data_IF_500905550296
#
_entry.id   IF_500905550296
#
_cell.length_a   1.000
_cell.length_b   1.000
_cell.length_c   1.000
_cell.angle_alpha   90.00
_cell.angle_beta   90.00
_cell.angle_gamma   90.00
#
_symmetry.space_group_name_H-M   'P 1'
#
loop_
_entity.id
_entity.type
_entity.pdbx_description
1 polymer ?
#
# COMPACT_ATOMS: atom_id res chain seq x y z
N UNK A 1 4.54 5.38 6.97
CA UNK A 1 5.16 4.10 6.56
C UNK A 1 6.43 4.44 7.92
N UNK A 2 7.02 3.42 8.39
CA UNK A 2 8.00 2.99 9.07
C UNK A 2 9.67 3.40 8.13
N UNK A 3 9.64 2.31 7.48
CA UNK A 3 10.53 1.22 6.39
C UNK A 3 10.19 1.81 5.04
N UNK A 4 10.52 1.96 3.71
CA UNK A 4 9.75 1.71 2.21
C UNK A 4 10.72 0.61 2.29
N UNK A 5 9.56 -0.11 1.21
CA UNK A 5 10.28 -1.02 0.54
C UNK A 5 11.34 -0.82 -0.86
N UNK A 6 12.31 -1.60 -0.98
CA UNK A 6 12.90 -1.96 -1.96
C UNK A 6 12.23 -2.67 -3.05
N UNK A 7 11.57 -1.92 -4.58
CA UNK A 7 10.64 -2.17 -5.35
C UNK A 7 11.61 -3.03 -6.14
N UNK A 8 11.32 -4.20 -6.42
CA UNK A 8 11.62 -5.54 -7.09
C UNK A 8 10.97 -5.50 -8.33
N UNK A 9 11.77 -5.38 -8.97
CA UNK A 9 10.93 -5.18 -10.68
C UNK A 9 11.20 -6.57 -11.25
N UNK A 10 9.67 -6.89 -12.07
CA UNK A 10 9.37 -8.33 -12.08
C UNK A 10 8.24 -8.59 -13.73
N UNK A 11 8.26 -9.35 -14.16
CA UNK A 11 7.55 -10.02 -15.64
C UNK A 11 6.29 -9.70 -15.57
N UNK A 12 5.52 -9.20 -13.98
CA UNK A 12 3.99 -9.33 -13.94
C UNK A 12 3.98 -7.29 -13.94
N UNK A 13 4.80 -6.87 -14.58
CA UNK A 13 4.74 -5.33 -14.66
C UNK A 13 4.48 -5.29 -16.66
N UNK A 14 4.59 -6.59 -17.01
CA UNK A 14 4.14 -6.49 -18.31
C UNK A 14 2.26 -6.63 -18.61
N UNK A 15 1.88 -7.17 -17.50
CA UNK A 15 0.15 -6.52 -17.12
C UNK A 15 -0.08 -5.44 -17.28
N UNK A 16 0.31 -4.26 -16.77
CA UNK A 16 0.55 -2.86 -16.78
C UNK A 16 0.69 -2.26 -18.20
N UNK A 17 1.95 -2.52 -18.88
CA UNK A 17 2.24 -2.58 -20.55
C UNK A 17 0.93 -3.27 -21.28
N UNK A 18 0.36 -4.38 -21.11
CA UNK A 18 -0.66 -4.54 -21.97
C UNK A 18 -2.16 -4.14 -21.63
N UNK A 19 -1.94 -3.39 -20.58
CA UNK A 19 -3.43 -2.18 -19.97
C UNK A 19 -2.86 -0.95 -20.58
N UNK A 20 -1.66 -0.11 -20.54
CA UNK A 20 -1.48 0.83 -21.80
C UNK A 20 -1.93 0.76 -22.65
N UNK A 21 -1.26 -0.25 -23.43
CA UNK A 21 -2.00 -1.13 -24.90
C UNK A 21 -3.22 -0.61 -25.20
N UNK A 22 -4.15 -1.40 -24.48
CA UNK A 22 -5.36 -1.92 -24.64
C UNK A 22 -6.18 -0.25 -24.44
N UNK A 23 -5.42 0.75 -23.31
CA UNK A 23 -6.31 2.27 -22.85
C UNK A 23 -5.77 2.74 -24.46
N UNK A 24 -4.88 2.69 -25.27
CA UNK A 24 -4.70 3.66 -26.45
C UNK A 24 -5.67 3.18 -27.35
N UNK A 25 -6.08 1.92 -27.62
CA UNK A 25 -6.66 0.80 -28.30
C UNK A 25 -7.90 1.95 -28.09
N UNK A 26 -8.85 1.85 -27.02
CA UNK A 26 -9.99 2.28 -26.45
C UNK A 26 -9.52 4.18 -26.78
N UNK A 27 -8.85 4.67 -26.64
CA UNK A 27 -8.31 6.05 -26.70
C UNK A 27 -8.53 6.23 -28.64
N UNK A 28 -8.42 5.37 -29.24
CA UNK A 28 -8.68 5.17 -30.73
C UNK A 28 -10.07 4.83 -31.38
N UNK A 29 -10.72 4.77 -30.39
CA UNK A 29 -11.93 3.99 -31.07
C UNK A 29 -13.06 4.97 -31.67
N UNK A 30 -13.24 6.40 -31.21
CA UNK A 30 -13.58 7.21 -32.02
C UNK A 30 -13.69 7.42 -33.59
N UNK A 31 -12.08 7.47 -33.93
CA UNK A 31 -11.84 7.00 -35.08
C UNK A 31 -12.76 6.40 -36.16
N UNK A 32 -13.73 5.73 -35.87
CA UNK A 32 -15.02 4.78 -36.71
C UNK A 32 -15.05 3.41 -36.85
N UNK A 33 -13.40 2.95 -36.45
CA UNK A 33 -13.13 1.75 -36.74
C UNK A 33 -13.81 0.46 -35.80
N UNK A 34 -14.79 -0.53 -36.73
CA UNK A 34 -15.59 -1.21 -35.67
C UNK A 34 -14.28 -2.19 -34.39
N UNK A 35 -14.89 -2.43 -33.52
CA UNK A 35 -13.55 -3.50 -32.51
C UNK A 35 -13.29 -5.20 -32.97
N UNK A 36 -12.07 -5.05 -33.35
CA UNK A 36 -11.61 -6.41 -33.74
C UNK A 36 -10.41 -7.04 -33.42
N UNK A 37 -9.68 -8.14 -33.51
CA UNK A 37 -8.56 -8.49 -33.16
C UNK A 37 -7.60 -7.99 -33.68
N UNK A 38 -7.85 -7.26 -35.19
CA UNK A 38 -6.63 -6.70 -35.59
C UNK A 38 -6.27 -5.20 -35.23
N UNK A 39 -6.91 -4.68 -33.98
CA UNK A 39 -6.24 -3.70 -33.21
C UNK A 39 -5.40 -4.03 -32.19
N UNK A 40 -5.13 -4.80 -32.30
CA UNK A 40 -3.97 -5.52 -31.31
C UNK A 40 -2.55 -5.94 -32.54
N UNK A 41 -2.76 -6.00 -33.39
CA UNK A 41 -1.46 -5.85 -34.16
C UNK A 41 -0.19 -5.48 -33.95
N UNK A 42 -0.14 -4.06 -33.41
CA UNK A 42 1.02 -3.57 -32.84
C UNK A 42 1.20 -4.26 -31.56
N UNK A 43 1.32 -5.15 -30.74
CA UNK A 43 1.16 -5.63 -29.79
C UNK A 43 1.01 -7.37 -29.92
N UNK A 44 2.17 -8.30 -30.51
CA UNK A 44 2.15 -9.47 -30.75
C UNK A 44 1.60 -10.07 -29.30
N UNK A 45 2.33 -10.44 -28.31
CA UNK A 45 1.70 -11.24 -27.24
C UNK A 45 0.57 -10.62 -26.75
N UNK A 46 0.10 -9.71 -26.52
CA UNK A 46 -1.63 -8.96 -26.13
C UNK A 46 -2.11 -10.06 -27.49
N UNK A 47 -1.76 -9.69 -28.43
CA UNK A 47 -2.70 -10.32 -29.46
C UNK A 47 -2.97 -11.93 -29.40
N UNK A 48 -1.90 -12.33 -29.23
CA UNK A 48 -2.00 -14.21 -29.13
C UNK A 48 -2.93 -14.10 -27.63
N UNK A 49 -3.13 -13.68 -26.61
CA UNK A 49 -4.29 -13.67 -25.40
C UNK A 49 -5.27 -13.23 -25.70
N UNK A 50 -5.52 -12.29 -26.36
CA UNK A 50 -7.12 -11.70 -27.13
C UNK A 50 -7.48 -12.71 -27.80
N UNK A 51 -6.99 -13.27 -28.88
CA UNK A 51 -7.16 -14.32 -29.29
C UNK A 51 -7.63 -15.11 -28.77
N UNK A 52 -6.45 -15.98 -28.01
CA UNK A 52 -7.12 -17.32 -26.82
C UNK A 52 -8.46 -16.65 -25.97
N UNK A 53 -8.70 -15.74 -25.55
CA UNK A 53 -9.58 -15.21 -25.01
C UNK A 53 -11.21 -15.09 -25.95
N UNK A 54 -10.78 -14.75 -27.38
CA UNK A 54 -12.24 -14.68 -27.74
C UNK A 54 -12.39 -15.36 -27.87
N UNK A 55 -11.58 -17.10 -28.40
CA UNK A 55 -12.31 -18.33 -28.84
C UNK A 55 -12.45 -19.21 -27.98
N UNK A 56 -12.14 -18.84 -26.43
CA UNK A 56 -11.82 -20.29 -25.22
C UNK A 56 -13.72 -19.83 -24.66
N UNK A 57 -13.80 -21.00 -24.24
CA UNK A 57 -15.36 -20.84 -23.67
C UNK A 57 -15.24 -20.76 -22.26
N UNK A 58 -15.03 -19.47 -21.58
CA UNK A 58 -14.14 -19.75 -19.92
C UNK A 58 -14.82 -18.64 -19.49
N UNK A 59 -15.14 -17.98 -18.52
CA UNK A 59 -15.48 -17.22 -17.98
C UNK A 59 -14.31 -16.10 -17.48
N UNK A 60 -13.09 -16.71 -17.71
CA UNK A 60 -12.22 -15.74 -18.19
C UNK A 60 -12.06 -14.87 -18.54
N UNK A 61 -11.46 -15.60 -19.91
CA UNK A 61 -11.62 -15.21 -21.47
C UNK A 61 -12.98 -14.64 -21.61
N UNK A 62 -14.48 -14.48 -21.25
CA UNK A 62 -15.66 -13.83 -21.36
C UNK A 62 -15.23 -12.30 -20.50
N UNK A 63 -14.44 -12.84 -19.37
CA UNK A 63 -14.49 -10.93 -18.38
C UNK A 63 -13.43 -10.24 -19.34
N UNK A 64 -12.21 -10.63 -19.70
CA UNK A 64 -11.97 -10.32 -20.89
C UNK A 64 -12.32 -9.80 -22.38
N UNK A 65 -12.73 -10.53 -22.63
CA UNK A 65 -13.00 -10.35 -24.11
C UNK A 65 -14.77 -9.30 -24.07
N UNK A 66 -15.27 -9.37 -23.23
CA UNK A 66 -16.74 -8.77 -23.12
C UNK A 66 -16.11 -7.60 -22.53
N UNK A 67 -15.55 -7.46 -21.50
CA UNK A 67 -15.57 -6.16 -20.95
C UNK A 67 -14.22 -5.39 -21.35
N UNK A 68 -13.68 -5.15 -21.77
CA UNK A 68 -12.40 -4.33 -22.72
C UNK A 68 -13.17 -4.31 -24.33
N UNK A 69 -14.09 -5.11 -24.79
CA UNK A 69 -15.12 -4.78 -26.12
C UNK A 69 -16.22 -3.93 -25.48
N UNK A 70 -16.98 -4.00 -24.40
CA UNK A 70 -17.76 -2.95 -23.68
C UNK A 70 -17.29 -1.49 -23.75
N UNK A 71 -16.23 -1.49 -22.90
CA UNK A 71 -15.24 -0.37 -22.87
C UNK A 71 -14.98 0.13 -24.05
N UNK A 72 -14.16 -0.07 -24.84
CA UNK A 72 -14.05 0.24 -26.43
C UNK A 72 -15.35 0.83 -26.87
N UNK A 73 -17.06 0.20 -27.38
CA UNK A 73 -18.07 0.82 -27.45
C UNK A 73 -18.35 2.11 -26.62
N UNK A 74 -17.70 2.00 -25.64
CA UNK A 74 -18.29 3.24 -25.18
C UNK A 74 -17.35 4.35 -25.29
N UNK A 75 -15.91 4.18 -25.41
CA UNK A 75 -14.98 4.90 -25.73
C UNK A 75 -15.23 5.70 -27.63
N UNK A 76 -15.70 4.82 -28.10
CA UNK A 76 -16.05 5.28 -29.45
C UNK A 76 -17.38 6.49 -29.61
N UNK A 77 -18.20 6.49 -28.21
CA UNK A 77 -19.18 7.45 -28.56
C UNK A 77 -18.56 8.69 -28.15
N UNK A 78 -17.45 8.85 -27.04
CA UNK A 78 -16.94 10.19 -26.49
C UNK A 78 -16.13 10.85 -27.71
N UNK A 79 -16.06 12.81 -27.47
CA UNK A 79 -15.68 13.44 -28.04
C UNK A 79 -14.02 13.84 -27.65
N UNK A 80 -13.33 14.36 -28.20
CA UNK A 80 -11.74 14.26 -28.00
C UNK A 80 -11.66 14.94 -27.03
N UNK A 81 -12.28 16.11 -26.51
CA UNK A 81 -12.13 16.69 -25.44
C UNK A 81 -12.06 15.87 -24.20
N UNK A 82 -13.01 14.93 -24.10
CA UNK A 82 -13.38 13.76 -23.11
C UNK A 82 -12.39 12.62 -23.34
N UNK A 83 -11.68 12.07 -24.24
CA UNK A 83 -10.52 11.63 -24.99
C UNK A 83 -9.35 12.27 -23.95
N UNK A 84 -9.05 13.14 -24.43
CA UNK A 84 -7.79 13.63 -23.55
C UNK A 84 -8.16 14.13 -22.18
N UNK A 85 -8.87 14.32 -22.04
CA UNK A 85 -9.42 13.81 -20.33
C UNK A 85 -9.02 12.95 -19.41
N UNK A 86 -9.28 12.07 -20.37
CA UNK A 86 -9.24 10.61 -19.79
C UNK A 86 -7.66 9.80 -19.83
N UNK A 87 -7.14 10.55 -20.97
CA UNK A 87 -5.74 10.06 -21.27
C UNK A 87 -5.18 10.93 -20.19
N UNK A 88 -4.99 12.21 -19.25
CA UNK A 88 -4.98 13.17 -18.66
C UNK A 88 -4.70 12.13 -17.19
N UNK A 89 -6.07 11.52 -16.99
CA UNK A 89 -6.60 11.12 -15.70
C UNK A 89 -5.87 9.54 -15.82
N UNK A 90 -5.81 8.95 -16.85
CA UNK A 90 -5.05 7.60 -17.00
C UNK A 90 -3.25 8.03 -16.67
N UNK A 91 -3.40 8.65 -17.09
CA UNK A 91 -1.56 9.01 -16.73
C UNK A 91 -1.23 9.68 -15.41
N UNK A 92 -2.04 10.57 -15.05
CA UNK A 92 -2.10 10.96 -13.58
C UNK A 92 -2.12 9.39 -12.62
N UNK A 93 -3.45 8.77 -12.90
CA UNK A 93 -3.41 7.77 -12.11
C UNK A 93 -2.57 6.85 -11.94
N UNK A 94 -1.35 6.71 -12.93
CA UNK A 94 -0.65 5.53 -12.62
C UNK A 94 1.28 6.22 -12.39
N UNK A 95 0.96 7.26 -12.12
CA UNK A 95 2.17 8.10 -11.34
C UNK A 95 2.19 7.93 -9.95
N UNK A 96 2.03 6.38 -9.17
CA UNK A 96 1.55 6.65 -8.53
C UNK A 96 2.78 7.01 -7.26
N UNK A 97 3.91 7.31 -7.06
CA UNK A 97 4.69 8.33 -6.58
C UNK A 97 4.30 9.86 -6.23
N UNK A 98 3.96 9.94 -7.17
CA UNK A 98 3.16 11.40 -7.56
C UNK A 98 1.84 11.92 -6.97
N UNK A 99 0.79 10.19 -6.91
CA UNK A 99 -0.70 11.05 -6.85
C UNK A 99 -0.24 11.21 -4.50
N UNK A 100 1.00 9.98 -4.71
CA UNK A 100 1.32 10.41 -3.01
C UNK A 100 1.51 11.97 -2.74
N UNK A 101 2.58 12.44 -3.01
CA UNK A 101 3.34 13.71 -2.92
C UNK A 101 2.46 14.97 -3.47
N UNK A 102 2.55 15.18 -4.57
CA UNK A 102 2.10 16.08 -5.57
C UNK A 102 0.21 16.26 -5.34
N UNK A 103 0.06 17.37 -4.20
CA UNK A 103 -1.41 17.99 -4.69
C UNK A 103 -2.03 18.17 -5.93
N UNK A 104 -0.99 18.97 -6.82
CA UNK A 104 -1.79 19.12 -7.98
C UNK A 104 -2.03 18.28 -9.11
N UNK A 105 -1.01 17.09 -8.85
CA UNK A 105 -1.40 16.12 -9.85
C UNK A 105 -2.88 15.50 -10.12
N UNK A 106 -3.61 16.01 -11.23
CA UNK A 106 -5.01 15.65 -11.29
C UNK A 106 -5.08 13.87 -10.91
N UNK A 107 -5.59 13.24 -10.72
CA UNK A 107 -5.54 11.78 -10.24
C UNK A 107 -7.29 11.95 -10.04
N UNK A 108 -7.83 10.90 -11.28
CA UNK A 108 -9.65 10.52 -11.32
C UNK A 108 -9.48 9.37 -10.26
N UNK A 109 -11.22 9.36 -9.61
CA UNK A 109 -11.62 8.48 -8.66
C UNK A 109 -12.97 7.86 -9.89
N UNK A 110 -13.16 7.00 -9.86
CA UNK A 110 -14.68 6.47 -10.53
C UNK A 110 -15.68 7.96 -10.27
N UNK A 111 -15.77 8.65 -9.51
CA UNK A 111 -16.96 9.56 -9.49
C UNK A 111 -16.61 10.88 -10.25
N UNK A 112 -15.55 11.33 -10.48
CA UNK A 112 -14.62 11.94 -11.77
C UNK A 112 -15.22 11.16 -12.83
N UNK A 113 -14.80 10.59 -13.21
CA UNK A 113 -15.33 9.61 -14.48
C UNK A 113 -17.04 9.35 -14.71
N UNK A 114 -17.95 9.55 -13.61
CA UNK A 114 -18.81 8.96 -13.70
C UNK A 114 -19.48 10.61 -13.90
N UNK A 115 -18.59 11.38 -13.75
CA UNK A 115 -19.41 12.85 -13.35
C UNK A 115 -19.37 12.78 -15.31
N UNK A 116 -18.41 12.53 -15.80
CA UNK A 116 -18.40 12.51 -17.68
C UNK A 116 -18.99 11.45 -18.28
N UNK A 117 -18.94 9.96 -17.85
CA UNK A 117 -19.77 8.99 -18.23
C UNK A 117 -19.89 8.09 -17.06
N UNK A 118 -21.46 8.16 -16.69
CA UNK A 118 -21.72 7.11 -15.97
C UNK A 118 -21.86 5.66 -16.33
N UNK A 119 -22.05 5.25 -17.69
CA UNK A 119 -21.52 3.79 -18.01
C UNK A 119 -20.72 3.24 -18.30
N UNK A 120 -19.38 4.38 -18.69
CA UNK A 120 -18.16 3.91 -19.16
C UNK A 120 -17.76 3.98 -17.41
N UNK A 121 -18.08 5.14 -16.51
CA UNK A 121 -17.21 4.38 -15.31
C UNK A 121 -17.86 3.14 -14.80
N UNK A 122 -18.91 2.74 -14.57
CA UNK A 122 -19.25 1.67 -14.31
C UNK A 122 -18.53 0.38 -15.02
N UNK A 123 -18.65 0.80 -16.62
CA UNK A 123 -17.99 -0.60 -17.14
C UNK A 123 -16.28 -0.66 -16.73
N UNK A 124 -15.42 0.74 -16.45
CA UNK A 124 -14.18 0.70 -16.13
C UNK A 124 -14.62 0.02 -14.89
N UNK A 125 -15.20 0.27 -13.76
CA UNK A 125 -15.22 0.03 -12.74
C UNK A 125 -15.22 -1.68 -12.33
N UNK A 126 -16.36 -2.25 -13.64
CA UNK A 126 -16.05 -3.53 -13.11
C UNK A 126 -15.04 -4.56 -13.69
N UNK A 127 -14.52 -3.99 -14.81
CA UNK A 127 -13.04 -4.32 -15.62
C UNK A 127 -11.95 -4.18 -14.58
N UNK A 128 -11.39 -2.83 -13.62
CA UNK A 128 -10.43 -2.65 -13.00
C UNK A 128 -10.28 -2.99 -11.33
N UNK A 129 -11.63 -3.17 -11.17
CA UNK A 129 -12.18 -4.35 -9.56
C UNK A 129 -11.57 -5.17 -9.37
N UNK A 130 -12.39 -5.91 -11.07
CA UNK A 130 -12.07 -7.60 -11.25
C UNK A 130 -10.42 -8.37 -11.30
N UNK A 131 -9.66 -7.43 -12.79
CA UNK A 131 -8.57 -7.59 -13.43
C UNK A 131 -7.70 -8.00 -11.93
N UNK A 132 -7.23 -7.51 -11.31
CA UNK A 132 -6.39 -8.15 -10.15
C UNK A 132 -6.49 -9.95 -9.86
N UNK A 133 -7.78 -10.02 -9.77
CA UNK A 133 -8.37 -11.45 -9.46
C UNK A 133 -8.31 -12.48 -10.68
N UNK A 134 -7.53 -12.10 -11.83
CA UNK A 134 -7.94 -12.45 -12.97
C UNK A 134 -6.30 -12.88 -13.46
N UNK A 135 -5.62 -12.49 -13.12
CA UNK A 135 -4.08 -12.29 -13.77
C UNK A 135 -3.45 -13.76 -13.69
N UNK A 136 -4.00 -14.53 -12.78
CA UNK A 136 -3.56 -15.78 -12.64
C UNK A 136 -3.95 -17.01 -14.00
N UNK A 137 -4.60 -16.00 -14.87
CA UNK A 137 -5.28 -17.13 -16.27
C UNK A 137 -3.96 -17.58 -17.06
N UNK A 138 -3.94 -18.97 -17.37
CA UNK A 138 -2.82 -19.82 -17.74
C UNK A 138 -2.18 -18.63 -19.33
N UNK A 139 -2.84 -18.07 -20.37
CA UNK A 139 -2.57 -17.53 -21.22
C UNK A 139 -1.76 -15.95 -20.44
N UNK A 140 -2.31 -15.44 -19.37
CA UNK A 140 -1.84 -14.15 -19.37
C UNK A 140 -0.15 -14.89 -18.52
N UNK A 141 -0.44 -16.11 -17.52
CA UNK A 141 0.77 -16.24 -16.71
C UNK A 141 2.18 -16.69 -17.51
N UNK A 142 1.98 -17.20 -19.06
CA UNK A 142 2.99 -17.35 -19.79
C UNK A 142 3.73 -16.31 -20.35
N UNK A 143 2.62 -14.90 -20.47
CA UNK A 143 3.49 -13.64 -20.66
C UNK A 143 4.00 -12.73 -19.62
N UNK A 144 3.25 -12.94 -18.55
CA UNK A 144 3.69 -11.91 -17.71
C UNK A 144 4.34 -12.86 -15.80
N UNK A 145 4.47 -13.85 -15.99
CA UNK A 145 4.84 -14.50 -15.02
C UNK A 145 3.70 -14.78 -14.14
N UNK A 146 3.88 -15.05 -12.82
CA UNK A 146 2.92 -14.67 -11.48
C UNK A 146 3.23 -14.33 -10.58
N UNK A 147 2.25 -13.94 -9.45
CA UNK A 147 2.22 -13.54 -8.29
C UNK A 147 2.88 -14.47 -7.45
N UNK A 148 2.88 -15.51 -7.42
CA UNK A 148 4.21 -15.92 -6.68
C UNK A 148 5.68 -15.76 -6.71
N UNK A 149 5.89 -15.66 -7.81
CA UNK A 149 7.13 -15.61 -8.44
C UNK A 149 7.43 -14.26 -8.39
N UNK A 150 6.73 -12.90 -8.37
CA UNK A 150 6.87 -11.61 -7.86
C UNK A 150 7.22 -12.01 -6.53
N UNK A 151 6.08 -12.39 -5.75
CA UNK A 151 6.82 -12.79 -4.14
C UNK A 151 8.00 -13.31 -3.44
N UNK A 152 8.13 -14.15 -4.28
CA UNK A 152 9.48 -15.25 -3.62
C UNK A 152 10.63 -14.24 -4.16
N UNK A 153 10.62 -13.60 -5.08
CA UNK A 153 11.77 -12.11 -5.08
C UNK A 153 11.51 -11.07 -4.50
N UNK A 154 10.48 -10.62 -4.10
CA UNK A 154 10.26 -9.65 -3.00
C UNK A 154 10.40 -9.32 -1.35
N UNK A 155 10.50 -11.23 -1.25
CA UNK A 155 10.38 -11.51 0.14
C UNK A 155 12.19 -11.48 0.39
N UNK A 156 12.77 -12.03 -0.42
CA UNK A 156 14.37 -12.04 -0.50
C UNK A 156 14.77 -10.73 -0.86
N UNK A 157 14.91 -9.71 -1.16
CA UNK A 157 15.07 -8.20 -1.05
C UNK A 157 14.56 -7.68 0.23
N UNK A 158 12.91 -7.73 0.26
CA UNK A 158 12.54 -6.78 1.47
C UNK A 158 12.08 -8.00 2.97
N UNK A 159 13.56 -8.07 3.31
CA UNK A 159 13.63 -9.57 4.11
C UNK A 159 13.57 -8.62 5.67
N UNK A 160 13.29 -7.66 6.37
CA UNK A 160 13.14 -7.40 7.83
C UNK A 160 12.01 -7.83 8.23
N UNK A 161 11.10 -8.72 8.14
CA UNK A 161 10.01 -9.82 8.32
C UNK A 161 9.34 -9.10 9.70
N UNK A 162 8.89 -7.56 9.57
CA UNK A 162 8.15 -6.93 9.99
C UNK A 162 7.23 -6.34 9.23
N UNK A 163 6.22 -5.63 9.38
CA UNK A 163 4.97 -5.19 8.55
C UNK A 163 5.81 -3.81 8.57
N UNK A 164 6.39 -2.96 7.47
CA UNK A 164 6.70 -1.47 7.50
C UNK A 164 5.40 -0.66 7.50
N UNK A 165 4.29 -0.60 8.03
CA UNK A 165 3.74 -0.01 7.79
C UNK A 165 3.32 0.38 9.59
N UNK A 166 2.93 -0.95 10.19
CA UNK A 166 2.98 -0.85 11.78
C UNK A 166 3.96 -0.68 12.91
N UNK A 167 5.01 -1.29 11.64
CA UNK A 167 6.29 -2.25 12.79
C UNK A 167 5.95 -3.37 13.87
N UNK A 168 4.17 -3.42 14.05
CA UNK A 168 3.68 -4.55 14.99
C UNK A 168 4.00 -6.15 14.60
N UNK A 169 3.16 -6.13 13.41
CA UNK A 169 2.60 -7.36 12.95
C UNK A 169 4.02 -8.37 12.32
N UNK A 170 4.38 -9.56 12.24
CA UNK A 170 5.37 -9.78 11.47
C UNK A 170 4.55 -10.35 9.77
N UNK A 171 5.76 -9.82 8.79
CA UNK A 171 5.29 -10.29 7.70
C UNK A 171 6.00 -12.05 7.37
N UNK A 172 4.98 -13.02 5.96
CA UNK A 172 5.34 -14.18 5.74
C UNK A 172 6.79 -13.81 5.02
N UNK A 173 7.77 -14.16 5.40
CA UNK A 173 8.84 -14.53 4.69
C UNK A 173 9.45 -15.17 3.42
N UNK A 174 10.50 -15.73 3.21
CA UNK A 174 10.70 -16.54 2.39
C UNK A 174 10.92 -17.95 2.78
N UNK A 175 10.30 -17.94 4.40
CA UNK A 175 10.13 -19.79 5.03
C UNK A 175 9.16 -19.96 5.10
N UNK A 176 7.76 -19.26 4.34
CA UNK A 176 6.60 -19.61 4.40
C UNK A 176 5.66 -20.07 3.28
N UNK A 177 4.78 -20.92 3.05
CA UNK A 177 4.52 -21.22 1.90
C UNK A 177 3.34 -20.14 1.12
N UNK A 178 2.38 -19.64 1.80
CA UNK A 178 1.86 -18.51 2.18
C UNK A 178 2.36 -17.18 2.16
N UNK A 179 1.90 -16.34 1.42
CA UNK A 179 2.39 -14.91 1.28
C UNK A 179 1.16 -14.08 1.72
N UNK A 180 1.99 -12.58 2.11
CA UNK A 180 0.65 -11.62 2.73
C UNK A 180 -0.56 -11.62 1.04
N UNK A 181 -1.69 -10.94 1.47
CA UNK A 181 -2.36 -10.14 0.13
C UNK A 181 -1.34 -8.62 0.03
N UNK A 182 -1.81 -8.59 -1.24
CA UNK A 182 -0.95 -7.37 -1.67
C UNK A 182 -2.39 -6.16 -1.20
N UNK A 183 -1.87 -5.52 -0.99
CA UNK A 183 -2.82 -4.23 -0.41
C UNK A 183 -2.86 -3.41 -1.70
N UNK A 184 -4.04 -2.73 -2.07
CA UNK A 184 -4.13 -1.90 -3.35
C UNK A 184 -4.22 -0.43 -2.61
N UNK A 185 -2.88 0.09 -2.56
CA UNK A 185 -2.65 1.06 -1.80
C UNK A 185 -3.41 2.41 -1.81
N UNK A 186 -3.53 2.71 -3.40
CA UNK A 186 -4.87 3.81 -4.26
C UNK A 186 -6.11 2.46 -4.06
N UNK A 187 -6.84 2.93 -3.13
CA UNK A 187 -8.14 1.74 -3.31
C UNK A 187 -8.58 1.37 -4.78
N UNK A 188 -8.33 -0.05 -5.11
CA UNK A 188 -9.23 -0.62 -6.66
C UNK A 188 -10.72 0.22 -6.63
N UNK A 189 -11.18 0.29 -5.51
CA UNK A 189 -12.98 0.41 -4.99
C UNK A 189 -12.93 1.91 -5.78
N UNK A 190 -11.85 2.83 -5.43
CA UNK A 190 -11.75 3.90 -6.14
C UNK A 190 -11.30 4.76 -6.60
N UNK A 191 -10.44 4.01 -7.24
CA UNK A 191 -8.90 4.89 -8.04
C UNK A 191 -9.56 3.69 -9.64
N UNK A 192 -10.25 4.23 -10.84
CA UNK A 192 -9.89 3.25 -12.07
C UNK A 192 -8.22 3.53 -12.35
N UNK A 193 -7.79 2.83 -13.47
CA UNK A 193 -6.49 2.25 -14.52
C UNK A 193 -5.53 1.95 -13.42
N UNK A 194 -5.40 2.03 -12.09
CA UNK A 194 -4.10 1.17 -11.39
C UNK A 194 -3.99 0.54 -10.51
N UNK A 195 -4.99 -0.43 -10.94
CA UNK A 195 -5.46 -1.57 -10.14
C UNK A 195 -4.44 -2.75 -10.38
N UNK A 196 -3.35 -2.63 -11.49
CA UNK A 196 -2.29 -3.76 -11.75
C UNK A 196 -1.32 -3.34 -11.69
N UNK A 197 -1.25 -2.08 -11.64
CA UNK A 197 0.54 -1.17 -11.18
C UNK A 197 0.78 -1.54 -10.16
N UNK A 198 1.98 -2.43 -10.40
CA UNK A 198 2.82 -2.91 -9.28
C UNK A 198 3.32 -2.64 -8.52
N UNK A 199 3.91 -0.53 -8.50
CA UNK A 199 3.77 0.42 -8.08
C UNK A 199 2.63 0.58 -6.85
N UNK A 200 1.14 0.18 -6.94
CA UNK A 200 0.57 0.29 -6.64
C UNK A 200 -0.03 -0.74 -5.46
N UNK A 201 0.89 -1.94 -5.61
CA UNK A 201 0.10 -3.40 -5.14
C UNK A 201 1.63 -3.26 -3.91
N UNK A 202 0.67 -4.02 -2.73
CA UNK A 202 1.99 -3.67 -1.77
C UNK A 202 1.86 -4.90 -0.84
N UNK A 203 2.57 -5.42 -0.53
CA UNK A 203 3.07 -6.48 0.35
C UNK A 203 2.42 -5.86 1.85
N UNK A 204 1.63 -6.19 2.51
CA UNK A 204 0.90 -5.78 3.73
C UNK A 204 0.09 -6.66 4.83
N UNK A 205 0.53 -6.78 6.26
CA UNK A 205 0.39 -7.62 7.10
C UNK A 205 -1.68 -7.58 7.11
N UNK A 206 -2.30 -8.80 7.52
CA UNK A 206 -3.62 -8.62 7.58
C UNK A 206 -4.10 -7.45 8.40
N UNK A 207 -3.83 -7.27 9.66
CA UNK A 207 -4.37 -6.04 10.48
C UNK A 207 -4.33 -4.59 9.63
N UNK A 208 -3.18 -3.92 9.16
CA UNK A 208 -3.02 -2.68 8.66
C UNK A 208 -4.12 -2.92 7.09
N UNK A 209 -3.89 -3.75 6.39
CA UNK A 209 -4.54 -4.15 4.75
C UNK A 209 -5.94 -4.15 5.21
N UNK A 210 -6.27 -5.16 6.31
CA UNK A 210 -7.97 -5.82 6.19
C UNK A 210 -8.63 -5.94 7.23
N UNK A 211 -7.49 -4.68 8.43
CA UNK A 211 -8.76 -3.82 9.64
C UNK A 211 -8.45 -2.72 9.42
N UNK A 212 -7.65 -2.26 9.36
CA UNK A 212 -7.11 -0.85 9.53
C UNK A 212 -7.42 0.10 8.62
N UNK A 213 -6.60 -0.38 7.17
CA UNK A 213 -6.59 0.45 5.71
C UNK A 213 -8.18 0.32 4.77
N UNK A 214 -8.07 -0.99 5.01
CA UNK A 214 -9.97 -1.08 4.07
C UNK A 214 -9.83 -0.36 2.88
N UNK A 215 -10.62 0.49 2.36
CA UNK A 215 -10.71 1.40 1.71
C UNK A 215 -10.41 3.25 1.80
N UNK A 216 -9.71 3.03 3.20
CA UNK A 216 -9.41 4.68 3.18
C UNK A 216 -8.08 4.73 2.10
N UNK A 217 -7.90 5.98 1.81
CA UNK A 217 -7.98 6.82 0.43
C UNK A 217 -6.96 7.52 1.10
N UNK A 218 -5.48 7.26 0.11
CA UNK A 218 -4.13 7.73 1.01
C UNK A 218 -3.96 9.23 0.39
N UNK A 219 -4.75 9.45 -0.54
CA UNK A 219 -4.35 10.53 -1.70
C UNK A 219 -5.27 11.70 -1.37
N UNK A 220 -6.64 11.35 -1.04
CA UNK A 220 -7.51 12.14 -0.32
C UNK A 220 -7.98 11.61 1.49
N UNK A 221 -8.02 12.95 2.00
CA UNK A 221 -8.93 12.97 3.46
C UNK A 221 -9.96 14.19 3.57
N UNK A 222 -11.26 13.97 4.02
CA UNK A 222 -12.07 14.80 4.19
C UNK A 222 -12.59 15.78 3.07
N UNK A 223 -12.12 15.17 1.89
CA UNK A 223 -12.66 15.95 0.51
C UNK A 223 -11.54 16.69 -0.36
N UNK A 224 -10.46 16.45 0.77
CA UNK A 224 -9.17 17.13 -0.05
C UNK A 224 -7.96 16.41 -0.54
N UNK A 225 -7.31 16.91 -1.25
CA UNK A 225 -5.67 16.53 -1.42
C UNK A 225 -5.23 16.28 -0.22
N UNK A 226 -4.10 14.98 0.26
CA UNK A 226 -3.17 14.98 1.05
C UNK A 226 -2.43 14.25 0.69
N UNK A 227 -0.78 14.27 1.47
CA UNK A 227 0.14 13.59 1.38
C UNK A 227 -0.23 12.17 1.96
N UNK A 228 0.87 11.40 1.77
CA UNK A 228 1.32 10.40 2.44
C UNK A 228 2.17 9.41 1.90
N UNK A 229 2.93 8.76 2.93
CA UNK A 229 4.56 7.80 2.52
C UNK A 229 3.99 7.09 1.01
N UNK A 230 4.87 7.33 -0.07
CA UNK A 230 5.35 6.05 -1.20
C UNK A 230 5.80 5.14 -0.78
N UNK A 231 4.61 3.65 -1.14
CA UNK A 231 5.78 2.46 -0.29
C UNK A 231 7.12 2.07 -0.76
N UNK A 232 7.52 2.28 -2.12
CA UNK A 232 8.47 2.35 -2.74
C UNK A 232 9.31 3.26 -2.91
N UNK A 233 9.17 4.21 -1.65
CA UNK A 233 10.15 5.74 -1.86
C UNK A 233 11.78 5.24 -1.80
N UNK A 234 12.26 6.38 -2.73
CA UNK A 234 13.84 6.06 -2.50
C UNK A 234 14.39 6.55 -1.10
N UNK A 235 13.85 7.63 -0.76
CA UNK A 235 13.81 8.50 0.47
C UNK A 235 13.36 7.55 1.70
N UNK A 236 13.85 7.09 2.44
CA UNK A 236 13.28 7.04 3.89
C UNK A 236 12.28 7.55 4.42
N UNK A 237 11.29 7.25 5.33
CA UNK A 237 10.34 7.96 5.95
C UNK A 237 10.78 7.99 6.87
N UNK A 238 11.79 8.08 7.82
CA UNK A 238 12.44 8.56 9.21
C UNK A 238 11.46 8.99 10.40
N UNK A 239 10.56 8.39 10.38
CA UNK A 239 9.54 8.66 11.53
C UNK A 239 10.51 8.55 12.80
N UNK A 240 10.16 9.26 13.66
CA UNK A 240 10.50 9.74 15.01
C UNK A 240 9.21 9.65 15.82
N UNK A 241 9.28 8.97 16.99
CA UNK A 241 8.46 8.72 17.65
C UNK A 241 9.07 9.36 19.15
N UNK A 242 8.33 10.00 19.91
CA UNK A 242 8.63 10.36 21.74
C UNK A 242 7.47 10.40 22.29
N UNK A 243 7.39 9.72 23.17
CA UNK A 243 6.16 9.27 23.94
C UNK A 243 6.41 10.03 25.49
N UNK A 244 5.38 10.52 25.38
CA UNK A 244 4.83 11.40 27.23
C UNK A 244 4.19 10.61 27.70
N UNK A 245 4.22 10.48 28.83
CA UNK A 245 3.17 10.14 30.11
C UNK A 245 2.79 10.73 30.70
N UNK A 246 1.42 11.16 31.56
CA UNK A 246 0.89 11.87 32.30
C UNK A 246 0.78 11.23 33.98
N UNK A 247 0.88 9.58 33.56
CA UNK A 247 0.64 8.48 34.70
C UNK A 247 1.94 8.37 35.37
N UNK A 248 2.46 8.81 37.09
CA UNK A 248 3.96 8.28 37.24
C UNK A 248 3.80 7.12 37.56
N UNK A 249 2.70 6.06 37.40
CA UNK A 249 2.29 4.52 37.98
C UNK A 249 2.11 3.51 36.54
N UNK A 250 3.04 3.03 36.51
CA UNK A 250 3.02 1.84 35.04
C UNK A 250 2.02 0.15 35.27
N UNK A 251 1.92 0.00 36.73
CA UNK A 251 1.11 -0.74 36.51
C UNK A 251 -0.30 -0.49 36.50
N UNK A 252 -1.09 0.52 36.58
CA UNK A 252 -1.91 1.20 36.14
C UNK A 252 -1.96 1.99 34.56
N UNK A 253 -0.57 2.06 33.83
CA UNK A 253 -0.63 2.72 32.65
C UNK A 253 -2.13 2.46 31.93
N UNK A 254 -2.96 3.11 31.61
CA UNK A 254 -3.92 3.54 30.00
C UNK A 254 -3.21 4.46 29.08
N UNK A 255 -4.63 3.79 28.19
CA UNK A 255 -4.07 4.71 26.88
C UNK A 255 -3.88 6.50 26.90
N UNK A 256 -5.26 6.45 27.78
CA UNK A 256 -5.60 8.48 28.33
C UNK A 256 -3.87 8.78 28.32
N UNK A 257 -3.44 8.23 29.35
CA UNK A 257 -1.68 8.72 30.02
C UNK A 257 -0.54 8.89 28.78
N UNK A 258 -1.23 8.45 27.67
CA UNK A 258 0.00 8.34 26.76
C UNK A 258 -0.28 9.40 25.36
N UNK A 259 0.47 10.43 25.56
CA UNK A 259 0.86 11.32 24.55
C UNK A 259 2.10 10.86 23.11
N UNK A 260 1.93 10.27 22.43
CA UNK A 260 2.46 10.24 21.33
C UNK A 260 2.73 11.71 20.27
N UNK A 261 4.40 11.90 20.29
CA UNK A 261 4.70 12.93 19.49
C UNK A 261 5.36 12.62 18.71
N UNK A 262 4.91 12.66 17.27
CA UNK A 262 5.29 12.15 16.08
C UNK A 262 6.29 13.45 14.99
N UNK A 263 7.14 13.08 14.53
CA UNK A 263 8.58 13.28 13.91
C UNK A 263 8.81 13.23 12.31
N UNK A 264 9.54 13.61 11.64
CA UNK A 264 9.76 15.27 11.68
C UNK A 264 9.27 15.80 11.39
N UNK A 265 8.95 17.46 11.44
CA UNK A 265 7.78 18.06 11.62
C UNK A 265 7.80 19.12 9.71
N UNK A 266 8.55 18.13 9.30
CA UNK A 266 8.41 18.54 7.43
C UNK A 266 7.61 17.70 6.82
N UNK A 267 7.36 16.36 7.52
CA UNK A 267 6.42 15.35 7.01
C UNK A 267 5.17 15.00 7.91
N UNK A 268 4.49 15.98 9.02
CA UNK A 268 3.60 16.26 9.36
C UNK A 268 2.25 16.08 8.78
N UNK A 269 1.97 15.80 7.32
CA UNK A 269 1.25 15.37 6.54
C UNK A 269 1.27 14.00 6.18
N UNK A 270 2.06 13.90 5.80
CA UNK A 270 2.40 12.23 5.70
C UNK A 270 2.30 11.12 6.91
N UNK A 271 2.88 11.70 7.43
CA UNK A 271 2.52 10.84 9.03
C UNK A 271 1.22 10.94 9.75
N UNK A 272 0.50 12.10 9.11
CA UNK A 272 -1.24 12.37 10.05
C UNK A 272 -2.04 10.88 8.77
N UNK A 273 -1.12 11.42 7.73
CA UNK A 273 -2.10 10.30 6.89
C UNK A 273 -1.78 8.78 7.18
N UNK A 274 -0.78 8.23 7.54
CA UNK A 274 -0.13 7.32 7.96
C UNK A 274 -1.10 6.94 9.31
N UNK A 275 -0.64 7.68 10.51
CA UNK A 275 -2.22 7.37 11.50
C UNK A 275 -2.98 6.93 11.34
N UNK A 276 -3.98 7.92 10.74
CA UNK A 276 -5.48 7.39 9.98
C UNK A 276 -5.51 6.48 9.28
N UNK A 277 -4.17 5.82 8.29
CA UNK A 277 -4.61 4.75 7.37
C UNK A 277 -4.49 3.06 8.66
N UNK A 278 -3.61 3.54 8.99
CA UNK A 278 -3.36 2.39 10.14
C UNK A 278 -3.51 2.13 11.57
N UNK A 279 -4.25 3.16 11.83
CA UNK A 279 -4.57 3.36 13.38
C UNK A 279 -3.81 3.62 14.47
N UNK A 280 -2.32 3.86 13.57
CA UNK A 280 -1.34 4.02 14.56
C UNK A 280 -1.04 4.46 16.25
N UNK A 281 -1.95 5.78 16.56
CA UNK A 281 -1.74 5.93 17.40
C UNK A 281 -3.02 4.96 18.52
N UNK A 282 -4.16 4.85 18.24
CA UNK A 282 -4.51 3.42 19.10
C UNK A 282 -3.74 2.67 19.52
N UNK A 283 -3.66 1.62 18.30
CA UNK A 283 -2.54 0.54 18.58
C UNK A 283 -1.22 1.14 19.11
N UNK A 284 -0.94 1.79 18.75
CA UNK A 284 0.67 2.16 19.64
C UNK A 284 0.54 2.39 21.43
N UNK A 285 -0.64 2.99 22.00
CA UNK A 285 -1.25 3.12 22.94
C UNK A 285 -1.27 1.73 23.78
N UNK A 286 -2.27 0.27 22.74
CA UNK A 286 -2.59 -0.31 23.56
C UNK A 286 -1.17 -1.40 23.30
N UNK A 287 -0.42 -0.90 22.64
CA UNK A 287 1.11 -1.87 22.74
C UNK A 287 1.79 -1.53 24.28
N UNK A 288 1.98 0.17 24.24
CA UNK A 288 2.62 0.25 25.47
C UNK A 288 1.37 0.09 26.50
N UNK A 289 0.45 -0.06 26.84
CA UNK A 289 -0.51 -0.75 27.87
C UNK A 289 -0.56 -2.48 27.95
N UNK A 290 0.19 -2.88 27.23
CA UNK A 290 0.05 -4.67 26.89
C UNK A 290 0.58 -5.20 28.32
N UNK A 291 0.27 -6.23 28.81
CA UNK A 291 0.57 -6.80 30.03
C UNK A 291 2.09 -7.69 29.74
N UNK A 292 1.87 -8.23 28.51
CA UNK A 292 3.63 -9.00 27.50
C UNK A 292 4.37 -8.06 26.62
N UNK A 293 3.75 -6.55 27.02
CA UNK A 293 4.18 -5.77 25.86
C UNK A 293 4.99 -4.42 27.21
N UNK A 294 3.98 -3.07 26.78
CA UNK A 294 4.96 -2.21 27.16
C UNK A 294 5.17 -2.36 28.70
N UNK A 295 4.10 -3.06 29.99
CA UNK A 295 4.02 -2.88 31.16
C UNK A 295 5.20 -4.41 31.49
N UNK A 296 5.94 -5.13 30.79
CA UNK A 296 6.81 -6.37 30.52
C UNK A 296 7.88 -5.33 30.36
N UNK A 297 8.18 -4.54 29.23
CA UNK A 297 9.28 -3.86 28.97
C UNK A 297 9.96 -3.06 30.37
N UNK A 298 8.71 -2.65 31.20
CA UNK A 298 9.34 -1.32 32.52
C UNK A 298 9.35 -2.89 33.70
N UNK A 299 9.13 -3.27 33.77
CA UNK A 299 9.33 -4.85 34.77
C UNK A 299 10.48 -5.60 34.07
N UNK A 300 11.19 -5.47 33.03
CA UNK A 300 12.39 -5.88 32.51
C UNK A 300 13.38 -5.25 32.82
N UNK A 301 12.87 -3.63 32.92
CA UNK A 301 14.47 -2.76 33.63
C UNK A 301 14.03 -2.70 34.73
N UNK A 302 13.50 -3.10 35.66
CA UNK A 302 13.35 -3.05 37.31
C UNK A 302 13.99 -4.20 37.30
N UNK A 303 14.05 -5.54 37.01
CA UNK A 303 14.15 -7.05 37.50
C UNK A 303 15.58 -6.86 36.82
N UNK A 304 16.37 -6.23 35.85
CA UNK A 304 17.53 -6.31 35.68
C UNK A 304 18.12 -5.32 36.44
N UNK A 305 17.83 -4.09 36.86
CA UNK A 305 18.76 -3.20 38.05
C UNK A 305 18.40 -3.81 39.47
N UNK A 306 17.32 -4.90 39.95
CA UNK A 306 17.50 -5.35 40.69
C UNK A 306 18.23 -6.25 40.78
N UNK A 307 18.66 -7.23 40.42
CA UNK A 307 19.31 -8.73 40.05
C UNK A 307 21.06 -8.30 38.97
N UNK A 308 21.17 -7.69 38.47
CA UNK A 308 22.32 -6.99 37.98
C UNK A 308 23.34 -6.24 38.31
N UNK A 309 22.59 -5.17 39.10
CA UNK A 309 22.87 -4.10 39.69
C UNK A 309 23.44 -3.19 38.95
N UNK A 310 22.61 -3.32 37.70
CA UNK A 310 23.10 -2.05 36.52
C UNK A 310 22.03 -0.66 36.77
N UNK A 311 22.81 0.38 36.22
CA UNK A 311 21.51 1.61 36.58
C UNK A 311 20.25 1.38 35.44
N UNK A 312 19.19 2.70 35.96
CA UNK A 312 18.24 2.24 34.38
C UNK A 312 18.85 3.25 33.48
N UNK A 313 19.82 4.13 33.65
CA UNK A 313 20.63 4.98 32.57
C UNK A 313 21.47 3.82 31.74
N UNK A 314 21.98 2.82 32.22
CA UNK A 314 22.88 2.20 32.00
C UNK A 314 22.12 0.91 31.16
N UNK A 315 20.89 0.79 31.04
CA UNK A 315 19.97 -0.14 30.47
C UNK A 315 19.01 0.34 29.38
N UNK A 316 18.81 1.82 29.49
CA UNK A 316 18.16 2.64 28.42
C UNK A 316 19.23 3.02 27.46
N UNK A 317 20.81 2.83 27.85
CA UNK A 317 21.93 3.27 26.89
C UNK A 317 21.78 2.04 25.88
N UNK A 318 21.52 0.77 26.40
CA UNK A 318 21.68 -0.63 25.62
C UNK A 318 20.17 -1.00 24.69
N UNK A 319 19.35 -0.03 25.26
CA UNK A 319 17.92 0.16 24.75
C UNK A 319 18.33 0.75 23.24
N UNK A 320 18.66 1.83 23.29
CA UNK A 320 19.22 3.05 22.86
C UNK A 320 19.77 2.52 21.32
N UNK A 321 20.92 1.50 21.95
CA UNK A 321 21.47 0.88 21.05
C UNK A 321 21.51 -0.18 19.65
N UNK A 322 20.49 -1.07 20.70
CA UNK A 322 19.69 -1.90 19.62
C UNK A 322 18.70 -1.16 19.23
N UNK A 323 17.21 -0.39 19.59
CA UNK A 323 16.93 0.36 18.28
C UNK A 323 17.49 1.05 17.39
N UNK A 324 18.47 1.43 17.78
CA UNK A 324 19.42 1.97 16.33
C UNK A 324 19.79 0.94 15.32
N UNK A 325 20.50 0.10 15.62
CA UNK A 325 20.43 -1.43 14.81
C UNK A 325 19.50 -2.15 14.39
N UNK A 326 18.54 -1.98 15.12
CA UNK A 326 17.45 -3.22 14.50
C UNK A 326 16.01 -2.27 15.34
N UNK A 327 15.43 -1.53 14.65
CA UNK A 327 14.64 -0.60 15.28
C UNK A 327 13.23 -1.33 15.39
N UNK A 328 13.20 -2.21 14.31
CA UNK A 328 11.66 -3.10 13.72
C UNK A 328 11.93 -4.40 14.66
N UNK A 329 12.51 -4.78 15.41
CA UNK A 329 13.26 -6.06 16.08
C UNK A 329 12.19 -5.99 16.97
N UNK A 330 11.28 -7.22 18.01
CA UNK A 330 10.79 -6.55 19.72
C UNK A 330 10.32 -5.09 19.11
N UNK A 331 9.88 -4.40 17.97
CA UNK A 331 9.25 -3.20 18.33
C UNK A 331 9.83 -2.21 19.10
N UNK A 332 11.44 -2.45 18.79
CA UNK A 332 12.47 -1.41 19.64
C UNK A 332 12.20 -0.17 19.07
N UNK A 333 11.45 0.35 18.22
CA UNK A 333 11.48 1.98 17.99
C UNK A 333 10.47 2.23 19.34
N UNK A 334 9.14 1.67 19.16
CA UNK A 334 8.26 1.63 20.18
C UNK A 334 9.00 1.99 21.30
N UNK A 335 9.30 0.45 21.60
CA UNK A 335 10.35 0.36 23.08
C UNK A 335 10.87 0.97 23.49
N UNK A 336 11.84 1.69 22.81
CA UNK A 336 12.89 2.42 23.58
C UNK A 336 12.31 3.94 23.31
N UNK A 337 11.22 4.63 22.83
CA UNK A 337 10.36 5.64 22.88
C UNK A 337 9.74 5.79 24.27
N UNK A 338 8.81 4.35 24.73
CA UNK A 338 7.81 4.14 25.63
C UNK A 338 8.58 4.38 27.11
N UNK A 339 9.95 3.46 26.82
CA UNK A 339 11.04 3.49 28.27
C UNK A 339 11.49 5.10 28.34
N UNK A 340 11.88 5.83 27.46
CA UNK A 340 12.77 7.15 27.44
C UNK A 340 11.15 8.00 27.98
N UNK A 341 9.83 7.95 27.93
CA UNK A 341 8.95 8.08 28.03
C UNK A 341 8.68 7.99 29.84
N UNK A 342 8.35 6.48 30.18
CA UNK A 342 8.80 6.36 31.39
C UNK A 342 10.11 6.75 32.39
N UNK A 343 11.16 7.14 32.02
CA UNK A 343 12.10 7.58 32.63
C UNK A 343 11.96 9.18 33.10
N UNK A 344 11.48 9.84 31.79
CA UNK A 344 11.12 11.05 31.78
C UNK A 344 9.87 11.70 33.08
N UNK A 345 8.96 10.31 33.22
CA UNK A 345 7.76 10.57 34.06
C UNK A 345 8.49 9.62 35.35
N UNK A 346 9.81 9.74 35.68
CA UNK A 346 10.36 9.04 36.90
C UNK A 346 9.49 7.26 37.06
N UNK A 347 9.10 6.86 36.34
CA UNK A 347 8.78 5.31 37.10
C UNK A 347 10.30 4.44 37.31
N UNK A 348 12.01 5.11 36.76
CA UNK A 348 13.19 4.25 37.67
C UNK A 348 14.02 5.31 37.26
#
# INVERSE_FOLDING_TARGET
MLVPYEYVPHQMERMQEFINFIFDVWCSAPSGAPYSLNLYNGNPDLKEIMTAFHYADTQIADFYSSNIEAIYRHFSQLDQGQIDQLRLWFDANNQIEAACSDKDLQIARYAEVEALDANLAAALRKFFTGIYDKVGAADLVQKIGTISAHHDAFVLVNNFGKCPFCGLSDLKGEYHEKREAYDHYLPKALYPFNSINFRNLVPTCHECNSVYKLQKDPAFGEGARRKSFFAYSAVPSDIRIKVKLASPNYESISPDDIVFEYGPPEKTEEIATWCDLYGIDERYKAKCCGENDGKYWVAQVLDECANEGVTPDQLMARIRRQAEKSPLAESNFLKKAFLEGCKEAGFF
#
